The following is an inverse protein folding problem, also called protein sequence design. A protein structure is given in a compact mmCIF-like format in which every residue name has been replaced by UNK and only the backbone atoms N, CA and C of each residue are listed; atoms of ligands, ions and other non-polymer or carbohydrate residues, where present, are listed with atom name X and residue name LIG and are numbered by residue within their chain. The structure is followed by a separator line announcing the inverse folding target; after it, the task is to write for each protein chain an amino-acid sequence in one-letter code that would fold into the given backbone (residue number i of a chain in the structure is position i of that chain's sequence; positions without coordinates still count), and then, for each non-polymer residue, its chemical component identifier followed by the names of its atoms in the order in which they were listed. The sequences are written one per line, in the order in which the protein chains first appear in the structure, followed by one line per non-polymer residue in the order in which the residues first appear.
data_IF_935833275561
#
_entry.id   IF_935833275561
#
_cell.length_a   1.000
_cell.length_b   1.000
_cell.length_c   1.000
_cell.angle_alpha   90.00
_cell.angle_beta   90.00
_cell.angle_gamma   90.00
#
_symmetry.space_group_name_H-M   'P 1'
#
loop_
_entity.id
_entity.type
_entity.pdbx_description
1 polymer ?
#
# COMPACT_ATOMS: atom_id res chain seq x y z
N UNK A 1 10.72 -17.55 -31.52
CA UNK A 1 10.58 -17.07 -30.03
C UNK A 1 8.93 -18.05 -29.47
N UNK A 2 8.64 -18.86 -29.68
CA UNK A 2 7.22 -19.28 -30.03
C UNK A 2 6.22 -18.74 -28.97
N UNK A 3 6.69 -18.84 -27.69
CA UNK A 3 5.85 -18.11 -26.73
C UNK A 3 5.61 -16.60 -26.88
N UNK A 4 6.33 -15.57 -27.80
CA UNK A 4 6.27 -14.33 -27.83
C UNK A 4 5.63 -14.25 -29.06
N UNK A 5 5.83 -15.11 -30.26
CA UNK A 5 5.24 -14.58 -31.32
C UNK A 5 3.63 -15.03 -31.48
N UNK A 6 3.26 -16.14 -30.51
CA UNK A 6 1.94 -16.45 -29.77
C UNK A 6 1.02 -15.52 -28.90
N UNK A 7 2.56 -15.21 -27.94
CA UNK A 7 1.56 -13.25 -27.28
C UNK A 7 1.63 -12.33 -28.48
N UNK A 8 2.40 -12.32 -29.57
CA UNK A 8 2.45 -11.12 -29.79
C UNK A 8 0.85 -10.85 -31.02
N UNK A 9 0.55 -12.33 -31.60
CA UNK A 9 -0.99 -12.65 -31.98
C UNK A 9 -2.13 -12.75 -31.23
N UNK A 10 -2.12 -13.39 -30.14
CA UNK A 10 -3.25 -12.63 -28.77
C UNK A 10 -3.13 -11.38 -28.96
N UNK A 11 -1.95 -10.33 -28.70
CA UNK A 11 -2.53 -8.82 -28.52
C UNK A 11 -2.40 -8.14 -29.30
N UNK A 12 -2.25 -8.78 -31.09
CA UNK A 12 -3.04 -7.61 -32.01
C UNK A 12 -4.46 -7.88 -32.13
N UNK A 13 -4.71 -8.96 -32.01
CA UNK A 13 -6.39 -9.42 -32.14
C UNK A 13 -7.29 -9.12 -30.60
N UNK A 14 -6.35 -8.66 -29.86
CA UNK A 14 -7.19 -8.65 -28.30
C UNK A 14 -7.32 -6.64 -27.81
N UNK A 15 -6.50 -6.09 -28.23
CA UNK A 15 -5.67 -5.04 -27.88
C UNK A 15 -4.95 -4.19 -28.65
N UNK A 16 -4.65 -4.68 -29.81
CA UNK A 16 -3.70 -4.12 -31.20
C UNK A 16 -2.66 -3.95 -30.38
N UNK A 17 -2.41 -2.80 -29.61
CA UNK A 17 -0.83 -2.10 -29.04
C UNK A 17 -1.82 -1.06 -28.33
N UNK A 18 -0.73 -0.65 -27.46
CA UNK A 18 -0.82 0.28 -26.33
C UNK A 18 -0.56 1.48 -26.95
N UNK A 19 -1.06 2.60 -25.98
CA UNK A 19 -1.10 3.66 -26.80
C UNK A 19 0.68 4.35 -27.12
N UNK A 20 0.76 4.79 -28.56
CA UNK A 20 2.09 5.54 -28.39
C UNK A 20 2.52 6.61 -27.73
N UNK A 21 2.05 7.31 -27.07
CA UNK A 21 2.27 8.31 -26.10
C UNK A 21 2.95 8.19 -24.94
N UNK A 22 1.79 6.92 -24.69
CA UNK A 22 2.58 6.50 -23.53
C UNK A 22 3.98 5.26 -23.27
N UNK A 23 4.36 4.69 -24.70
CA UNK A 23 5.52 4.24 -25.16
C UNK A 23 6.46 5.11 -25.18
N UNK A 24 6.51 6.17 -25.36
CA UNK A 24 7.26 7.38 -25.78
C UNK A 24 7.86 7.81 -24.19
N UNK A 25 7.32 7.92 -23.25
CA UNK A 25 6.87 8.20 -21.79
C UNK A 25 7.97 7.04 -21.09
N UNK A 26 7.79 5.71 -21.62
CA UNK A 26 8.40 4.40 -21.05
C UNK A 26 9.74 4.20 -21.26
N UNK A 27 9.39 4.52 -22.56
CA UNK A 27 10.90 4.58 -23.33
C UNK A 27 12.40 5.73 -22.71
N UNK A 28 11.55 6.86 -22.66
CA UNK A 28 12.83 7.68 -21.45
C UNK A 28 12.46 7.97 -20.41
N UNK A 29 11.84 6.65 -19.60
CA UNK A 29 11.74 6.60 -17.93
C UNK A 29 12.90 5.03 -17.92
N UNK A 30 12.80 4.10 -18.93
CA UNK A 30 14.02 3.09 -18.60
C UNK A 30 15.18 3.34 -19.27
N UNK A 31 15.12 4.62 -19.92
CA UNK A 31 16.87 4.95 -20.31
C UNK A 31 17.48 5.65 -19.64
N UNK A 32 17.01 5.38 -18.28
CA UNK A 32 17.33 5.99 -16.91
C UNK A 32 18.12 7.51 -16.86
N UNK A 33 18.91 7.06 -16.31
CA UNK A 33 19.40 8.82 -15.90
C UNK A 33 19.32 9.29 -14.34
N UNK A 34 19.74 10.53 -14.10
CA UNK A 34 19.67 11.01 -12.31
C UNK A 34 18.36 11.33 -12.07
N UNK A 35 17.50 11.92 -13.05
CA UNK A 35 16.34 12.34 -12.38
C UNK A 35 15.20 10.96 -12.01
N UNK A 36 15.19 9.87 -12.72
CA UNK A 36 14.37 8.82 -12.23
C UNK A 36 15.14 8.14 -11.47
N UNK A 37 16.33 7.93 -11.57
CA UNK A 37 17.15 7.46 -9.86
C UNK A 37 16.88 7.89 -8.62
N UNK A 38 17.30 9.36 -8.88
CA UNK A 38 16.72 9.99 -7.65
C UNK A 38 14.95 9.79 -7.12
N UNK A 39 14.02 10.02 -8.28
CA UNK A 39 12.55 9.83 -7.22
C UNK A 39 12.48 8.28 -7.39
N UNK A 40 13.02 7.30 -7.80
CA UNK A 40 12.94 5.88 -7.19
C UNK A 40 13.87 5.61 -5.95
N UNK A 41 15.20 6.25 -5.64
CA UNK A 41 15.58 6.55 -4.53
C UNK A 41 14.66 7.08 -3.11
N UNK A 42 13.79 8.06 -3.59
CA UNK A 42 13.30 9.09 -2.67
C UNK A 42 12.07 8.36 -2.44
N UNK A 43 11.19 7.75 -3.35
CA UNK A 43 10.04 6.82 -3.41
C UNK A 43 10.48 5.89 -2.22
N UNK A 44 11.30 5.06 -2.50
CA UNK A 44 11.81 3.53 -1.51
C UNK A 44 12.00 4.44 -0.24
N UNK A 45 12.94 5.21 0.09
CA UNK A 45 13.03 5.94 1.54
C UNK A 45 12.03 5.98 2.01
N UNK A 46 10.62 6.63 1.61
CA UNK A 46 9.69 7.68 1.92
C UNK A 46 9.00 6.32 2.70
N UNK A 47 8.60 4.98 1.47
CA UNK A 47 8.10 4.38 1.33
C UNK A 47 8.09 3.47 2.75
N UNK A 48 9.55 2.80 2.86
CA UNK A 48 10.51 2.17 4.04
C UNK A 48 10.44 2.49 5.03
N UNK A 49 10.58 3.77 5.21
CA UNK A 49 10.12 4.26 6.80
C UNK A 49 8.76 4.77 6.96
N UNK A 50 7.92 4.63 6.12
CA UNK A 50 6.23 4.58 6.49
C UNK A 50 5.61 3.62 6.81
N UNK A 51 5.87 2.07 5.73
CA UNK A 51 5.91 1.14 6.29
C UNK A 51 6.37 0.21 7.31
N UNK A 52 7.76 0.74 7.90
CA UNK A 52 8.02 0.60 9.60
C UNK A 52 7.14 1.05 10.54
N UNK A 53 7.15 2.54 10.64
CA UNK A 53 5.98 2.85 11.11
C UNK A 53 4.24 2.54 11.34
N UNK A 54 3.54 2.25 10.28
CA UNK A 54 2.38 1.52 10.54
C UNK A 54 2.71 0.20 10.95
N UNK A 55 3.58 -0.74 10.08
CA UNK A 55 3.86 -2.34 10.66
C UNK A 55 3.85 -2.05 12.54
N UNK A 56 4.98 -1.21 13.10
CA UNK A 56 4.67 -0.72 14.42
C UNK A 56 3.07 -0.73 15.40
N UNK A 57 2.61 0.60 14.41
CA UNK A 57 1.53 0.76 14.92
C UNK A 57 0.49 -0.33 15.23
N UNK A 58 0.53 -0.78 14.18
CA UNK A 58 -0.90 -2.44 14.10
C UNK A 58 -0.30 -3.16 14.80
N UNK A 59 0.99 -3.47 14.75
CA UNK A 59 0.95 -4.69 15.97
C UNK A 59 1.29 -4.43 17.16
N UNK A 60 1.27 -3.05 17.54
CA UNK A 60 0.85 -2.36 18.95
C UNK A 60 -0.50 -2.38 19.33
N UNK A 61 -0.93 -2.47 18.41
CA UNK A 61 -2.62 -2.21 18.41
C UNK A 61 -3.30 -4.10 18.43
N UNK A 62 -2.34 -4.75 18.29
CA UNK A 62 -2.71 -6.22 18.30
C UNK A 62 -3.18 -6.85 16.94
N UNK A 63 -3.21 -6.26 15.81
CA UNK A 63 -2.96 -6.77 14.29
C UNK A 63 -1.83 -7.20 13.91
N UNK A 64 -1.75 -8.32 13.90
CA UNK A 64 -0.58 -9.43 13.60
C UNK A 64 -0.16 -8.41 11.97
N UNK A 65 0.72 -8.18 11.68
CA UNK A 65 1.51 -7.86 10.23
C UNK A 65 3.20 -7.90 10.49
N UNK A 66 3.53 -8.72 9.07
CA UNK A 66 5.05 -8.78 8.64
C UNK A 66 5.83 -7.72 8.18
N UNK A 67 7.06 -7.12 8.16
CA UNK A 67 7.11 -6.22 7.93
C UNK A 67 7.76 -6.21 6.20
N UNK A 68 7.39 -5.83 5.74
CA UNK A 68 7.43 -6.14 3.83
C UNK A 68 8.62 -5.83 3.26
N UNK A 69 9.38 -6.48 2.50
CA UNK A 69 10.52 -6.32 2.03
C UNK A 69 10.46 -5.63 0.41
N UNK A 70 9.14 -5.02 0.47
CA UNK A 70 8.82 -4.25 -0.86
C UNK A 70 7.21 -4.46 -1.64
N UNK A 71 7.01 -3.88 -2.15
CA UNK A 71 5.42 -3.15 -2.81
C UNK A 71 5.45 -2.00 -2.07
N UNK A 72 3.72 -1.76 -2.28
CA UNK A 72 3.09 -0.52 -1.20
C UNK A 72 1.88 -1.16 -0.85
N UNK A 73 1.99 -2.40 -0.03
CA UNK A 73 1.06 -2.96 0.73
C UNK A 73 1.17 -3.89 1.50
N UNK A 74 0.31 -4.03 2.48
CA UNK A 74 0.13 -4.84 4.05
C UNK A 74 -0.76 -5.40 4.17
N UNK A 75 -0.44 -7.14 4.99
CA UNK A 75 -1.28 -8.10 4.57
C UNK A 75 -1.77 -8.08 6.09
N UNK A 76 -2.31 -7.51 6.77
CA UNK A 76 -2.82 -7.46 7.79
C UNK A 76 -3.55 -8.67 8.71
N UNK A 77 -3.57 -9.37 10.18
CA UNK A 77 -4.52 -10.25 10.35
C UNK A 77 -4.72 -10.02 11.44
N UNK A 78 -6.11 -9.69 11.87
CA UNK A 78 -6.74 -9.24 13.19
C UNK A 78 -7.54 -10.68 13.98
N UNK A 79 -7.01 -11.65 13.70
CA UNK A 79 -7.26 -12.87 14.39
C UNK A 79 -7.07 -12.48 16.00
N UNK A 80 -6.52 -11.43 16.57
CA UNK A 80 -6.29 -11.54 17.93
C UNK A 80 -7.75 -10.76 18.52
N UNK A 81 -8.52 -9.56 17.39
CA UNK A 81 -9.82 -9.17 17.58
C UNK A 81 -11.03 -10.14 17.51
N UNK A 82 -11.16 -11.22 17.55
CA UNK A 82 -12.22 -12.43 16.76
C UNK A 82 -13.12 -12.13 17.72
N UNK A 83 -12.64 -12.49 19.11
CA UNK A 83 -13.71 -12.28 19.79
C UNK A 83 -14.69 -11.04 20.22
N UNK A 84 -13.97 -9.83 19.80
CA UNK A 84 -14.64 -8.45 19.96
C UNK A 84 -15.58 -8.39 18.82
N UNK A 85 -14.82 -9.02 17.53
CA UNK A 85 -15.66 -9.21 16.41
C UNK A 85 -17.12 -9.68 16.32
N UNK A 86 -17.23 -11.08 16.59
CA UNK A 86 -17.76 -11.42 16.76
C UNK A 86 -19.26 -10.95 17.71
N UNK A 87 -19.08 -10.53 18.67
CA UNK A 87 -19.83 -9.46 19.26
C UNK A 87 -20.28 -8.53 18.39
N UNK A 88 -19.96 -8.08 17.58
CA UNK A 88 -20.04 -7.08 16.69
C UNK A 88 -20.63 -7.28 15.28
N UNK A 89 -21.01 -8.94 14.98
CA UNK A 89 -21.06 -10.02 13.75
C UNK A 89 -20.24 -9.36 12.54
N UNK A 90 -18.83 -9.41 13.04
CA UNK A 90 -17.91 -9.57 11.77
C UNK A 90 -17.64 -10.83 11.88
N UNK A 91 -17.68 -11.62 11.18
CA UNK A 91 -17.50 -13.23 10.98
C UNK A 91 -16.44 -12.97 9.94
N UNK A 92 -16.61 -12.77 8.49
CA UNK A 92 -16.05 -12.66 7.26
C UNK A 92 -15.00 -11.42 7.06
N UNK A 93 -13.75 -11.31 6.23
CA UNK A 93 -13.25 -10.62 5.97
C UNK A 93 -13.68 -9.38 5.02
N UNK A 94 -15.01 -9.88 4.58
CA UNK A 94 -15.34 -8.56 3.68
C UNK A 94 -16.51 -8.32 4.90
N UNK A 95 -16.99 -8.31 5.71
CA UNK A 95 -17.68 -8.03 6.97
C UNK A 95 -17.10 -6.79 7.87
N UNK A 96 -15.19 -7.14 8.15
CA UNK A 96 -14.29 -6.42 8.22
C UNK A 96 -14.09 -5.32 7.74
N UNK A 97 -13.95 -5.60 6.29
CA UNK A 97 -13.83 -4.22 5.30
C UNK A 97 -15.09 -3.24 5.42
N UNK A 98 -16.43 -3.88 5.55
CA UNK A 98 -17.14 -3.14 5.16
C UNK A 98 -17.65 -2.15 6.52
N UNK A 99 -17.65 -3.01 7.89
CA UNK A 99 -17.73 -2.89 8.67
C UNK A 99 -16.70 -1.96 9.64
N UNK A 100 -15.24 -1.36 8.86
CA UNK A 100 -14.46 -0.57 9.39
C UNK A 100 -14.58 0.42 8.19
N UNK A 101 -14.81 0.39 6.87
CA UNK A 101 -15.49 1.45 6.04
C UNK A 101 -16.13 2.46 6.51
N UNK A 102 -17.51 1.92 7.42
CA UNK A 102 -18.96 2.28 7.83
C UNK A 102 -18.71 3.24 8.64
N UNK A 103 -17.83 2.62 9.83
CA UNK A 103 -17.46 3.30 11.50
C UNK A 103 -16.35 3.85 11.12
N UNK A 104 -15.51 3.80 10.50
CA UNK A 104 -14.53 4.94 10.35
C UNK A 104 -14.24 5.49 8.80
N UNK A 105 -14.52 5.21 8.13
CA UNK A 105 -14.39 5.66 6.76
C UNK A 105 -13.20 5.43 5.99
N UNK A 106 -12.46 4.64 6.43
CA UNK A 106 -10.98 4.08 6.07
C UNK A 106 -11.80 2.34 5.60
N UNK A 107 -11.39 2.78 3.74
CA UNK A 107 -11.07 1.80 3.09
C UNK A 107 -9.85 0.60 3.07
N UNK A 108 -10.03 -0.43 3.48
CA UNK A 108 -9.28 -1.77 3.44
C UNK A 108 -9.99 -2.85 1.98
N UNK A 109 -8.98 -3.60 1.41
CA UNK A 109 -9.53 -4.57 0.73
C UNK A 109 -9.56 -6.11 1.93
N UNK A 110 -11.02 -6.46 1.55
CA UNK A 110 -11.02 -8.20 2.49
C UNK A 110 -9.97 -9.04 1.74
N UNK A 111 -9.41 -10.34 2.84
CA UNK A 111 -8.64 -10.93 2.28
C UNK A 111 -8.97 -11.99 1.28
N UNK A 112 -10.43 -12.54 1.88
CA UNK A 112 -11.35 -13.00 0.58
C UNK A 112 -11.26 -12.57 -1.38
N UNK A 113 -10.20 -11.26 -1.18
CA UNK A 113 -10.02 -11.41 -2.64
C UNK A 113 -8.51 -11.47 -3.10
N UNK A 114 -8.29 -11.80 -2.32
CA UNK A 114 -7.02 -12.22 -2.65
C UNK A 114 -6.63 -14.44 -2.39
N UNK A 115 -7.96 -14.88 -2.02
CA UNK A 115 -8.02 -16.57 -2.34
C UNK A 115 -7.68 -16.29 -0.25
N UNK A 116 -7.91 -15.70 0.39
CA UNK A 116 -7.75 -16.46 1.78
C UNK A 116 -9.39 -16.76 2.28
N UNK A 117 -9.48 -18.52 2.94
CA UNK A 117 -10.55 -18.36 3.63
C UNK A 117 -11.77 -16.99 3.79
N UNK A 118 -12.89 -17.03 3.83
CA UNK A 118 -13.85 -16.05 4.08
C UNK A 118 -13.69 -15.83 5.41
N UNK A 119 -13.46 -16.73 6.23
CA UNK A 119 -13.84 -16.35 8.10
C UNK A 119 -12.61 -16.24 8.19
N UNK A 120 -11.14 -16.25 7.25
CA UNK A 120 -10.27 -15.21 8.27
C UNK A 120 -9.66 -13.53 8.20
N UNK A 121 -9.73 -13.38 9.20
CA UNK A 121 -10.21 -11.83 9.43
C UNK A 121 -8.91 -10.66 8.73
N UNK A 122 -8.11 -11.49 7.61
CA UNK A 122 -7.06 -10.50 7.10
C UNK A 122 -7.49 -9.62 6.02
N UNK A 123 -6.73 -8.89 5.69
CA UNK A 123 -6.87 -7.69 4.63
C UNK A 123 -5.85 -7.32 4.23
N UNK A 124 -6.28 -6.78 3.05
CA UNK A 124 -4.92 -6.11 2.04
C UNK A 124 -4.73 -4.33 2.50
N UNK A 125 -3.80 -3.70 3.22
CA UNK A 125 -3.87 -1.98 2.96
C UNK A 125 -2.61 -1.74 1.72
N UNK A 126 -2.94 -0.45 1.57
CA UNK A 126 -2.16 0.08 0.59
C UNK A 126 -1.77 1.43 1.39
N UNK A 127 -0.61 1.53 1.64
CA UNK A 127 -0.42 2.96 2.31
C UNK A 127 0.50 3.85 1.83
N UNK A 128 -0.07 4.15 0.62
CA UNK A 128 0.43 5.79 -0.88
C UNK A 128 -0.86 6.34 -0.97
N UNK A 129 -1.49 6.92 0.52
CA UNK A 129 -2.64 7.79 0.10
C UNK A 129 -2.03 8.84 0.94
N UNK A 130 -1.18 9.89 -0.10
CA UNK A 130 -0.69 11.17 0.36
C UNK A 130 -0.29 11.98 -0.82
N UNK A 131 0.34 13.31 -0.61
CA UNK A 131 0.59 14.36 -1.68
C UNK A 131 1.93 13.47 -1.50
N UNK A 132 2.02 12.55 -2.79
CA UNK A 132 3.40 12.25 -3.59
C UNK A 132 4.50 13.69 -3.74
N UNK A 133 4.06 14.23 -4.59
CA UNK A 133 4.36 15.65 -5.35
C UNK A 133 5.24 16.41 -3.98
N UNK A 134 4.33 16.54 -2.74
CA UNK A 134 4.58 17.41 -1.49
C UNK A 134 5.94 16.39 -1.02
N UNK A 135 5.48 15.19 -0.68
CA UNK A 135 6.80 14.13 0.12
C UNK A 135 7.54 14.56 -0.87
N UNK A 136 7.80 14.32 -2.13
CA UNK A 136 9.31 14.05 -3.08
C UNK A 136 9.85 15.13 -2.73
N UNK A 137 9.40 16.35 -2.89
CA UNK A 137 9.77 17.51 -3.26
C UNK A 137 10.57 17.59 -2.06
N UNK A 138 10.02 17.46 -0.73
CA UNK A 138 10.75 17.94 1.23
C UNK A 138 12.09 16.86 0.73
N UNK A 139 11.64 15.48 0.52
CA UNK A 139 12.52 14.63 0.74
C UNK A 139 13.93 14.56 -0.24
N UNK A 140 13.72 15.26 -1.71
CA UNK A 140 14.86 16.06 -2.42
C UNK A 140 16.04 17.27 -1.90
N UNK A 141 15.18 17.46 -0.60
CA UNK A 141 15.67 18.96 -0.25
C UNK A 141 16.72 18.31 1.58
N UNK A 142 16.13 16.58 1.49
CA UNK A 142 16.94 16.38 3.13
C UNK A 142 18.00 16.23 2.89
N UNK A 143 18.67 16.41 3.62
CA UNK A 143 20.53 16.24 3.62
C UNK A 143 20.93 14.75 3.83
N UNK A 144 20.01 13.97 4.81
CA UNK A 144 20.16 12.68 4.72
C UNK A 144 18.64 11.53 4.60
N UNK A 145 19.26 10.59 4.48
CA UNK A 145 17.97 9.85 4.98
C UNK A 145 17.36 9.64 6.66
N UNK A 146 18.10 9.78 7.39
CA UNK A 146 17.96 10.47 9.05
C UNK A 146 16.68 11.67 9.16
N UNK A 147 16.89 12.44 7.94
CA UNK A 147 15.98 13.23 8.03
C UNK A 147 14.24 13.10 7.87
N UNK A 148 13.83 11.81 6.90
CA UNK A 148 12.93 11.30 6.67
C UNK A 148 12.70 10.51 8.03
N UNK A 149 12.33 11.00 9.38
CA UNK A 149 12.03 10.43 10.59
C UNK A 149 10.73 10.58 10.36
N UNK A 150 9.61 10.38 12.04
CA UNK A 150 8.53 10.42 12.33
C UNK A 150 7.89 11.55 12.02
N UNK A 151 8.53 12.66 12.43
CA UNK A 151 8.21 14.26 11.87
C UNK A 151 7.66 14.43 10.51
N UNK A 152 8.77 14.23 9.56
CA UNK A 152 8.55 14.21 8.36
C UNK A 152 7.80 13.14 7.73
N UNK A 153 7.27 11.86 8.28
CA UNK A 153 5.71 11.31 8.20
C UNK A 153 4.80 11.61 8.39
N UNK A 154 4.65 12.24 9.66
CA UNK A 154 3.50 12.76 9.96
C UNK A 154 3.08 14.03 9.48
N UNK A 155 3.98 15.35 9.21
CA UNK A 155 4.02 16.23 8.00
C UNK A 155 3.21 15.98 6.71
N UNK A 156 4.07 15.35 5.87
CA UNK A 156 3.71 14.22 4.78
C UNK A 156 3.02 13.53 3.70
N UNK A 157 2.99 12.16 4.79
CA UNK A 157 1.76 11.11 5.08
C UNK A 157 1.22 10.95 5.82
N UNK A 158 0.45 11.99 6.19
CA UNK A 158 -1.09 12.65 7.47
C UNK A 158 -2.03 11.54 7.24
N UNK A 159 -2.52 11.45 5.37
CA UNK A 159 -3.71 10.95 5.25
C UNK A 159 -3.63 9.27 5.53
N UNK A 160 -2.49 8.96 5.31
CA UNK A 160 -2.32 7.19 5.37
C UNK A 160 -2.27 7.27 6.69
N UNK A 161 -1.50 8.22 7.90
CA UNK A 161 -1.01 7.87 9.39
C UNK A 161 -2.30 8.09 10.11
N UNK A 162 -3.67 8.56 9.34
CA UNK A 162 -4.43 9.16 10.29
C UNK A 162 -5.48 7.23 9.78
N UNK A 163 -5.74 7.26 8.87
CA UNK A 163 -6.51 6.44 8.25
C UNK A 163 -5.64 4.85 9.42
N UNK A 164 -4.56 4.67 9.42
CA UNK A 164 -4.23 3.88 10.37
C UNK A 164 -4.11 4.04 11.77
N UNK A 165 -4.02 4.79 12.11
CA UNK A 165 -4.72 5.41 13.72
C UNK A 165 -6.25 4.87 13.69
N UNK A 166 -6.94 5.28 12.89
CA UNK A 166 -8.35 5.12 13.15
C UNK A 166 -8.50 3.53 13.20
N UNK A 167 -8.17 2.69 12.33
CA UNK A 167 -8.33 1.29 12.54
C UNK A 167 -7.44 0.69 13.84
N UNK A 168 -6.44 0.83 14.70
CA UNK A 168 -6.11 1.07 15.82
C UNK A 168 -6.52 1.25 17.00
N UNK A 169 -7.70 2.38 16.37
CA UNK A 169 -8.13 2.90 17.83
C UNK A 169 -9.67 1.98 17.81
N UNK A 170 -10.15 1.90 16.39
CA UNK A 170 -11.49 1.26 16.19
C UNK A 170 -11.20 -0.68 16.28
N UNK A 171 -10.22 -1.01 16.77
CA UNK A 171 -10.01 -2.28 17.40
C UNK A 171 -9.53 -2.23 18.94
N UNK A 172 -9.66 -1.37 19.89
CA UNK A 172 -9.51 -1.14 21.18
C UNK A 172 -10.73 -1.40 21.34
#
# INVERSE_FOLDING_TARGET
RWLLDAMAAVASETYTATSAPIQFAAVRAFKGGLKIENYLWNCRIILRRLSKLIVNKLNNAGISVTQPDGAFYLFPDFILHKNKFDKKKIITSFDLADKLLEETGVAILPGIAFGRPETELTARIAYVDFDGVRALSAAEQAKSEKEIDNDFLETYCGNTIDAIDRICDWVK
#
